data_IF_850508406102
#
_entry.id   IF_850508406102
#
_cell.length_a   1.000
_cell.length_b   1.000
_cell.length_c   1.000
_cell.angle_alpha   90.00
_cell.angle_beta   90.00
_cell.angle_gamma   90.00
#
_symmetry.space_group_name_H-M   'P 1'
#
loop_
_entity.id
_entity.type
_entity.pdbx_description
1 polymer ?
#
# COMPACT_ATOMS: atom_id res chain seq x y z
N UNK A 1 4.04 17.75 7.17
CA UNK A 1 3.52 16.51 7.47
C UNK A 1 2.83 16.02 5.89
N UNK A 2 3.94 15.08 5.29
CA UNK A 2 3.35 14.94 3.62
C UNK A 2 2.40 14.27 4.32
N UNK A 3 1.15 14.47 3.45
CA UNK A 3 -0.35 13.54 3.03
C UNK A 3 0.32 12.23 2.40
N UNK A 4 -0.33 11.11 3.06
CA UNK A 4 0.00 9.74 1.37
C UNK A 4 -0.57 9.90 0.81
N UNK A 5 -0.12 9.59 -0.22
CA UNK A 5 -0.76 9.77 -1.41
C UNK A 5 -1.02 8.04 -1.94
N UNK A 6 -0.07 7.37 -1.85
CA UNK A 6 -0.03 6.09 -2.32
C UNK A 6 0.29 4.84 -1.08
N UNK A 7 -0.57 3.72 -1.34
CA UNK A 7 -1.00 2.48 -0.76
C UNK A 7 -0.49 1.39 -1.05
N UNK A 8 0.73 1.11 -0.79
CA UNK A 8 1.26 -0.38 -1.51
C UNK A 8 1.31 -1.27 -0.79
N UNK A 9 0.12 -2.28 -1.36
CA UNK A 9 -0.91 -3.31 -0.89
C UNK A 9 0.15 -4.62 -0.96
N UNK A 10 0.88 -5.28 -0.56
CA UNK A 10 0.79 -7.14 -0.60
C UNK A 10 0.25 -8.10 -0.09
N UNK A 11 0.13 -8.83 -0.81
CA UNK A 11 -0.32 -10.60 0.05
C UNK A 11 0.14 -10.94 1.14
N UNK A 12 1.65 -11.08 1.22
CA UNK A 12 2.80 -11.35 1.90
C UNK A 12 3.86 -10.38 2.24
N UNK A 13 4.47 -10.55 3.19
CA UNK A 13 6.03 -9.80 3.66
C UNK A 13 7.05 -10.76 2.66
N UNK A 14 7.07 -11.86 2.06
CA UNK A 14 7.55 -12.56 1.09
C UNK A 14 7.68 -11.75 -0.28
N UNK A 15 6.57 -10.96 -0.65
CA UNK A 15 6.32 -9.86 -1.80
C UNK A 15 7.37 -9.03 -1.89
N UNK A 16 7.97 -8.70 -0.54
CA UNK A 16 8.67 -7.19 -0.60
C UNK A 16 9.85 -7.19 -1.29
N UNK A 17 10.50 -7.82 -1.25
CA UNK A 17 12.11 -7.90 -2.84
C UNK A 17 10.92 -8.17 -4.18
N UNK A 18 9.89 -8.72 -3.97
CA UNK A 18 9.52 -8.32 -5.86
C UNK A 18 9.43 -6.53 -5.88
N UNK A 19 8.64 -6.21 -4.52
CA UNK A 19 7.71 -4.64 -5.00
C UNK A 19 8.72 -3.99 -4.54
N UNK A 20 10.77 -3.98 -4.36
CA UNK A 20 11.63 -2.94 -4.43
C UNK A 20 11.79 -2.21 -4.92
N UNK A 21 11.44 -2.11 -6.63
CA UNK A 21 11.92 -1.21 -7.48
C UNK A 21 10.15 -0.37 -7.76
N UNK A 22 8.97 -0.87 -7.04
CA UNK A 22 7.97 -0.14 -6.98
C UNK A 22 8.38 1.05 -5.90
N UNK A 23 8.43 0.47 -4.74
CA UNK A 23 9.29 1.82 -3.52
C UNK A 23 9.92 2.69 -4.27
N UNK A 24 11.16 1.76 -4.73
CA UNK A 24 12.35 2.55 -5.16
C UNK A 24 12.13 4.32 -6.15
N UNK A 25 11.27 3.57 -6.97
CA UNK A 25 10.56 4.71 -7.98
C UNK A 25 9.73 5.77 -7.41
N UNK A 26 8.76 5.17 -6.23
CA UNK A 26 7.76 5.95 -5.73
C UNK A 26 8.60 7.18 -4.60
N UNK A 27 10.03 6.46 -4.27
CA UNK A 27 10.80 7.57 -3.34
C UNK A 27 11.84 8.53 -4.43
N UNK A 28 12.18 7.98 -5.50
CA UNK A 28 12.67 8.89 -6.28
C UNK A 28 11.92 9.92 -6.91
N UNK A 29 10.41 9.55 -6.89
CA UNK A 29 9.52 10.43 -7.23
C UNK A 29 9.06 11.99 -6.13
N UNK A 30 9.41 11.29 -5.19
CA UNK A 30 9.24 12.28 -4.13
C UNK A 30 7.57 11.70 -3.82
N UNK A 31 7.04 10.63 -3.78
CA UNK A 31 5.75 10.23 -3.78
C UNK A 31 5.54 9.71 -2.51
N UNK A 32 4.86 10.61 -1.13
CA UNK A 32 4.42 10.05 0.18
C UNK A 32 3.71 8.58 -0.36
N UNK A 33 4.20 7.52 0.47
CA UNK A 33 3.48 6.22 0.24
C UNK A 33 3.30 5.45 1.69
N UNK A 34 2.32 4.71 2.28
CA UNK A 34 2.48 3.93 2.75
C UNK A 34 2.67 1.93 2.76
N UNK A 35 3.06 0.86 3.01
CA UNK A 35 3.54 -0.42 2.95
C UNK A 35 2.55 -1.02 3.92
N UNK A 36 1.34 -1.66 3.11
CA UNK A 36 0.56 -2.39 3.97
C UNK A 36 0.84 -4.09 3.28
N UNK A 37 1.03 -5.32 4.16
CA UNK A 37 0.76 -6.48 3.95
C UNK A 37 -0.91 -6.93 4.41
N UNK A 38 -1.91 -7.22 3.48
CA UNK A 38 -3.09 -7.37 3.67
C UNK A 38 -3.07 -8.42 2.43
N UNK A 39 -3.28 -10.03 2.75
CA UNK A 39 -4.07 -10.61 2.03
C UNK A 39 -5.09 -11.00 1.69
N UNK A 40 -5.94 -10.92 0.32
CA UNK A 40 -7.15 -11.14 -0.06
C UNK A 40 -7.85 -12.39 -0.19
N UNK A 41 -6.69 -13.34 0.38
CA UNK A 41 -7.21 -14.96 0.61
C UNK A 41 -7.64 -15.16 1.84
N UNK A 42 -6.32 -14.91 2.44
CA UNK A 42 -6.36 -14.79 4.20
C UNK A 42 -6.95 -13.95 4.87
N UNK A 43 -7.05 -12.79 4.47
CA UNK A 43 -8.29 -11.74 5.16
C UNK A 43 -8.53 -11.45 4.55
N UNK A 44 -10.33 -11.79 3.89
CA UNK A 44 -10.65 -10.76 2.82
C UNK A 44 -11.31 -9.49 3.19
N UNK A 45 -12.12 -9.66 4.79
CA UNK A 45 -12.57 -8.84 5.30
C UNK A 45 -11.61 -7.45 5.44
N UNK A 46 -10.58 -8.01 6.59
CA UNK A 46 -10.16 -7.05 6.91
C UNK A 46 -9.41 -5.70 4.84
N UNK A 47 -8.88 -6.37 4.55
CA UNK A 47 -8.25 -6.30 2.58
C UNK A 47 -9.23 -5.58 2.22
N UNK A 48 -11.05 -5.86 2.21
CA UNK A 48 -11.89 -5.59 1.62
C UNK A 48 -12.02 -3.81 2.39
N UNK A 49 -12.07 -3.83 3.85
CA UNK A 49 -12.51 -3.02 4.80
C UNK A 49 -11.76 -1.78 4.29
N UNK A 50 -10.31 -2.00 4.42
CA UNK A 50 -8.85 -1.30 4.01
C UNK A 50 -9.19 -0.37 2.99
N UNK A 51 -9.73 -1.16 1.86
CA UNK A 51 -9.83 -0.40 0.53
C UNK A 51 -10.76 0.54 0.33
N UNK A 52 -11.60 0.74 1.02
CA UNK A 52 -13.27 1.40 1.10
C UNK A 52 -12.76 2.25 1.84
N UNK A 53 -11.31 2.73 3.16
CA UNK A 53 -11.16 3.48 3.68
C UNK A 53 -10.27 4.60 3.06
N UNK A 54 -9.21 3.80 1.90
CA UNK A 54 -8.85 4.57 1.71
C UNK A 54 -8.78 6.09 0.79
N UNK A 55 -9.98 6.13 -0.04
CA UNK A 55 -10.41 7.51 -0.22
C UNK A 55 -10.82 8.71 0.63
N UNK A 56 -11.30 8.03 1.40
CA UNK A 56 -11.55 8.88 2.88
C UNK A 56 -10.32 9.54 3.65
N UNK A 57 -9.33 8.48 3.29
CA UNK A 57 -8.05 8.84 3.94
C UNK A 57 -7.00 10.30 2.91
N UNK A 58 -7.33 10.40 1.87
CA UNK A 58 -7.02 10.95 0.74
C UNK A 58 -5.99 10.45 -0.33
N UNK A 59 -5.86 8.86 0.21
CA UNK A 59 -4.86 8.30 -0.75
C UNK A 59 -5.50 7.86 -2.29
N UNK A 60 -4.37 8.17 -3.45
CA UNK A 60 -5.04 8.42 -4.71
C UNK A 60 -5.28 6.97 -5.59
#
# INVERSE_FOLDING_TARGET
MSEIQVSVVMGSESDRPVMKDCLEALDEFAISYEVKVLSAHRMPEATASYARDLRQRGIK
#
